data_IF_285529091203
#
_entry.id   IF_285529091203
#
_cell.length_a   1.000
_cell.length_b   1.000
_cell.length_c   1.000
_cell.angle_alpha   90.00
_cell.angle_beta   90.00
_cell.angle_gamma   90.00
#
_symmetry.space_group_name_H-M   'P 1'
#
loop_
_entity.id
_entity.type
_entity.pdbx_description
1 polymer ?
#
# COMPACT_ATOMS: atom_id res chain seq x y z
N UNK A 1 10.06 32.28 11.53
CA UNK A 1 8.89 31.68 11.82
C UNK A 1 7.83 31.28 10.91
N UNK A 2 7.72 30.02 10.97
CA UNK A 2 6.25 29.71 9.96
C UNK A 2 5.18 29.84 10.58
N UNK A 3 3.70 29.69 9.87
CA UNK A 3 2.88 29.87 10.10
C UNK A 3 2.03 28.73 10.09
N UNK A 4 2.18 27.72 9.27
CA UNK A 4 1.60 26.54 9.78
C UNK A 4 3.08 24.91 9.34
N UNK A 5 2.28 23.67 9.55
CA UNK A 5 3.25 22.60 8.99
C UNK A 5 2.76 21.68 8.04
N UNK A 6 2.64 20.70 7.58
CA UNK A 6 2.86 19.69 6.81
C UNK A 6 3.78 19.05 6.60
N UNK A 7 3.37 17.65 7.96
CA UNK A 7 4.61 17.06 8.05
C UNK A 7 4.40 15.39 7.34
N UNK A 8 5.49 14.76 7.04
CA UNK A 8 5.69 13.21 6.93
C UNK A 8 6.38 13.05 7.79
N UNK A 9 6.34 12.17 9.03
CA UNK A 9 7.33 12.09 9.74
C UNK A 9 6.53 10.24 11.03
N UNK A 10 7.86 9.55 10.80
CA UNK A 10 7.68 8.53 11.32
C UNK A 10 8.52 8.73 12.57
N UNK A 11 9.17 9.34 12.85
CA UNK A 11 9.60 9.87 14.28
C UNK A 11 8.94 10.22 15.49
N UNK A 12 9.16 10.36 16.78
CA UNK A 12 8.40 10.85 17.51
C UNK A 12 8.80 12.60 18.03
N UNK A 13 8.23 13.46 17.31
CA UNK A 13 8.06 14.72 17.37
C UNK A 13 6.97 15.29 18.45
N UNK A 14 6.10 14.47 18.33
CA UNK A 14 4.95 15.03 18.71
C UNK A 14 5.06 15.95 20.37
N UNK A 15 6.21 15.76 20.96
CA UNK A 15 6.20 16.30 22.71
C UNK A 15 6.91 18.23 21.79
N UNK A 16 7.35 17.91 20.57
CA UNK A 16 7.88 19.20 19.96
C UNK A 16 7.25 20.06 19.56
N UNK A 17 5.85 19.60 19.44
CA UNK A 17 4.91 20.45 18.72
C UNK A 17 4.36 21.38 19.24
N UNK A 18 4.10 23.17 18.76
CA UNK A 18 3.24 23.68 19.80
C UNK A 18 2.11 23.62 18.74
N UNK A 19 0.93 23.30 20.08
CA UNK A 19 -0.46 23.33 19.71
C UNK A 19 -1.17 25.00 19.54
N UNK A 20 -0.40 25.74 19.26
CA UNK A 20 -0.70 26.92 18.82
C UNK A 20 -0.73 26.93 17.65
N UNK A 21 0.35 26.25 16.92
CA UNK A 21 0.80 26.57 15.63
C UNK A 21 -0.42 24.96 14.69
N UNK A 22 -0.52 25.57 13.57
CA UNK A 22 -1.53 24.91 12.54
C UNK A 22 -0.63 23.50 11.91
N UNK A 23 -0.77 22.26 11.71
CA UNK A 23 -0.09 21.35 11.52
C UNK A 23 -0.98 20.14 10.68
N UNK A 24 -0.80 19.51 9.90
CA UNK A 24 -1.59 18.81 9.24
C UNK A 24 -0.26 17.37 8.96
N UNK A 25 -1.01 16.14 9.66
CA UNK A 25 -0.04 15.45 9.63
C UNK A 25 -0.07 14.44 8.01
N UNK A 26 0.79 13.37 7.10
CA UNK A 26 0.62 12.58 6.15
C UNK A 26 1.28 10.93 7.01
N UNK A 27 0.02 10.32 7.15
CA UNK A 27 0.25 8.77 6.60
C UNK A 27 0.32 8.58 8.45
N UNK A 28 0.36 9.77 9.88
CA UNK A 28 0.82 9.62 10.83
C UNK A 28 -0.51 10.33 11.92
N UNK A 29 -0.79 9.49 12.63
CA UNK A 29 -1.78 9.77 13.70
C UNK A 29 -0.98 10.29 15.00
N UNK A 30 -1.12 11.58 15.12
CA UNK A 30 -0.76 12.02 16.57
C UNK A 30 -1.92 11.79 18.10
N UNK A 31 -1.42 12.01 18.54
CA UNK A 31 -2.63 11.66 20.11
C UNK A 31 -3.01 12.71 20.35
N UNK A 32 -2.66 13.96 20.17
CA UNK A 32 -3.14 15.42 19.57
C UNK A 32 -4.12 15.07 18.45
N UNK A 33 -4.87 16.53 18.53
CA UNK A 33 -6.06 16.66 17.61
C UNK A 33 -5.05 16.82 16.04
N UNK A 34 -4.66 16.75 15.98
CA UNK A 34 -3.85 16.56 14.61
C UNK A 34 -4.43 16.03 13.53
N UNK A 35 -4.87 17.09 11.93
CA UNK A 35 -5.59 16.39 11.42
C UNK A 35 -4.26 15.44 10.62
N UNK A 36 -4.83 14.20 10.03
CA UNK A 36 -3.73 13.30 9.18
C UNK A 36 -4.93 12.79 8.12
N UNK A 37 -4.10 13.22 6.71
CA UNK A 37 -4.24 12.90 5.29
C UNK A 37 -3.77 11.70 4.71
N UNK A 38 -4.45 10.71 4.60
CA UNK A 38 -3.47 8.97 4.36
C UNK A 38 -4.43 8.88 2.55
N UNK A 39 -4.14 7.84 2.27
CA UNK A 39 -5.25 6.94 1.39
C UNK A 39 -5.70 5.93 2.30
N UNK A 40 -6.60 5.46 1.72
CA UNK A 40 -7.79 4.17 2.44
C UNK A 40 -6.66 3.05 2.44
N UNK A 41 -5.68 3.10 3.34
CA UNK A 41 -4.76 1.74 3.68
C UNK A 41 -5.41 0.36 4.35
N UNK A 42 -6.80 0.53 4.73
CA UNK A 42 -7.41 -0.56 5.06
C UNK A 42 -7.65 -1.67 4.13
N UNK A 43 -8.76 -0.22 2.96
CA UNK A 43 -8.90 -0.37 2.00
C UNK A 43 -8.11 -1.34 1.25
N UNK A 44 -7.07 -0.71 0.91
CA UNK A 44 -5.62 -0.89 0.45
C UNK A 44 -5.03 -2.57 -0.02
N UNK A 45 -5.06 -2.15 1.58
CA UNK A 45 -4.48 -3.71 1.92
C UNK A 45 -5.59 -4.96 0.90
N UNK A 46 -7.02 -4.87 1.16
CA UNK A 46 -7.98 -5.47 1.45
C UNK A 46 -7.96 -5.94 -0.68
N UNK A 47 -7.76 -4.90 -1.47
CA UNK A 47 -7.57 -4.92 -2.22
C UNK A 47 -6.36 -5.04 -3.21
N UNK A 48 -5.52 -5.10 -2.35
CA UNK A 48 -4.07 -6.04 -2.68
C UNK A 48 -4.60 -7.83 -2.70
N UNK A 49 -4.83 -8.44 -1.79
CA UNK A 49 -5.06 -9.29 -1.29
C UNK A 49 -6.21 -10.14 -2.95
N UNK A 50 -7.33 -9.55 -2.73
CA UNK A 50 -8.25 -9.45 -3.59
C UNK A 50 -7.82 -9.85 -5.12
N UNK A 51 -7.09 -8.68 -5.71
CA UNK A 51 -6.19 -8.66 -6.86
C UNK A 51 -5.29 -9.85 -6.93
N UNK A 52 -4.97 -10.16 -5.93
CA UNK A 52 -3.83 -11.48 -6.07
C UNK A 52 -4.85 -12.59 -6.93
N UNK A 53 -5.71 -13.14 -5.13
CA UNK A 53 -7.19 -14.21 -5.58
C UNK A 53 -7.43 -14.27 -7.00
N UNK A 54 -8.18 -13.11 -7.20
CA UNK A 54 -8.78 -13.28 -8.78
C UNK A 54 -8.04 -13.55 -9.64
N UNK A 55 -6.52 -12.99 -9.61
CA UNK A 55 -5.41 -13.71 -10.72
C UNK A 55 -5.28 -15.31 -10.34
N UNK A 56 -5.60 -15.73 -9.24
CA UNK A 56 -5.22 -16.95 -9.02
C UNK A 56 -3.91 -17.59 -8.22
N UNK A 57 -4.26 -16.45 -6.94
CA UNK A 57 -2.93 -16.79 -6.29
C UNK A 57 -4.17 -17.48 -4.97
N UNK A 58 -3.45 -18.80 -4.76
CA UNK A 58 -3.97 -19.50 -3.55
C UNK A 58 -3.45 -19.56 -2.37
N UNK A 59 -2.25 -19.04 -1.96
CA UNK A 59 -1.49 -18.89 -0.75
C UNK A 59 -0.98 -17.21 -0.40
N UNK A 60 -1.07 -16.52 0.29
CA UNK A 60 -0.67 -15.45 0.02
C UNK A 60 0.80 -15.24 1.22
N UNK A 61 1.32 -14.36 0.76
CA UNK A 61 2.68 -13.49 1.81
C UNK A 61 2.53 -12.55 2.18
N UNK A 62 2.51 -11.69 3.00
CA UNK A 62 2.42 -9.92 3.50
C UNK A 62 4.28 -10.42 3.60
N UNK A 63 4.70 -8.83 3.03
CA UNK A 63 5.92 -8.55 3.60
C UNK A 63 5.81 -7.11 3.56
N UNK A 64 6.43 -6.81 5.13
CA UNK A 64 6.25 -5.42 5.40
C UNK A 64 7.19 -4.76 6.42
N UNK A 65 7.22 -3.97 6.12
CA UNK A 65 8.25 -2.85 7.12
C UNK A 65 7.39 -2.66 8.38
N UNK A 66 7.71 -2.44 9.51
CA UNK A 66 6.70 -1.61 10.69
C UNK A 66 7.68 -0.70 11.24
N UNK A 67 7.11 0.88 11.79
CA UNK A 67 7.92 1.74 12.13
C UNK A 67 7.27 1.57 14.00
N UNK A 68 8.05 2.72 14.66
CA UNK A 68 8.13 2.28 15.74
C UNK A 68 6.43 3.10 16.48
N UNK A 69 6.46 4.17 15.91
CA UNK A 69 5.29 5.28 15.95
C UNK A 69 3.61 4.47 15.24
N UNK A 70 3.01 4.66 16.16
CA UNK A 70 1.28 4.58 15.25
C UNK A 70 1.36 5.87 14.33
N UNK A 71 0.46 4.98 13.13
CA UNK A 71 0.65 4.81 11.76
C UNK A 71 -0.60 4.52 11.06
N UNK A 72 -1.17 5.32 10.08
CA UNK A 72 -2.00 4.61 8.84
C UNK A 72 -1.65 3.18 8.20
N UNK A 73 -0.25 3.65 8.34
CA UNK A 73 0.17 2.58 7.08
C UNK A 73 -0.15 0.77 7.41
N UNK A 74 -0.29 0.67 9.13
CA UNK A 74 -0.52 -0.37 9.54
C UNK A 74 -2.04 -0.98 9.26
N UNK A 75 -2.75 -0.04 8.50
CA UNK A 75 -4.04 -0.33 8.16
C UNK A 75 -4.07 -1.52 6.86
N UNK A 76 -2.82 -1.56 5.83
CA UNK A 76 -2.92 -2.29 5.14
C UNK A 76 -2.58 -3.57 5.61
N UNK A 77 -2.11 -3.73 6.58
CA UNK A 77 -1.87 -5.52 6.97
C UNK A 77 -3.40 -5.90 7.69
N UNK A 78 -4.03 -5.25 8.64
CA UNK A 78 -5.01 -5.26 8.95
C UNK A 78 -6.13 -5.64 7.76
N UNK A 79 -6.41 -5.13 6.54
CA UNK A 79 -7.13 -5.01 5.45
C UNK A 79 -6.85 -6.50 4.35
N UNK A 80 -5.86 -6.80 4.31
CA UNK A 80 -5.26 -7.71 3.76
C UNK A 80 -5.10 -8.98 4.60
N UNK A 81 -5.00 -9.23 5.54
CA UNK A 81 -5.16 -10.28 6.79
C UNK A 81 -7.28 -10.37 7.25
N UNK A 82 -7.84 -9.19 7.17
CA UNK A 82 -8.85 -9.96 6.63
C UNK A 82 -9.59 -10.06 5.54
N UNK A 83 -8.99 -9.61 4.42
CA UNK A 83 -9.75 -10.43 3.70
C UNK A 83 -9.76 -11.90 3.08
N UNK A 84 -8.20 -12.10 3.75
CA UNK A 84 -7.62 -13.46 3.76
C UNK A 84 -8.65 -14.36 4.67
N UNK A 85 -8.76 -14.29 5.84
CA UNK A 85 -9.69 -14.47 7.11
C UNK A 85 -11.13 -14.80 6.58
N UNK A 86 -11.63 -13.58 5.70
CA UNK A 86 -13.03 -13.95 5.33
C UNK A 86 -13.25 -14.49 4.29
N UNK A 87 -12.57 -14.48 3.42
CA UNK A 87 -12.18 -15.87 2.23
C UNK A 87 -11.36 -17.04 1.97
N UNK A 88 -11.37 -17.47 3.47
CA UNK A 88 -10.22 -18.93 3.69
C UNK A 88 -9.00 -18.75 3.03
N UNK A 89 -8.46 -17.88 2.89
CA UNK A 89 -7.57 -17.93 1.74
C UNK A 89 -6.07 -17.99 2.79
N UNK A 90 -5.50 -19.12 2.95
CA UNK A 90 -4.32 -19.41 3.83
C UNK A 90 -3.17 -18.25 3.55
N UNK A 91 -2.21 -17.97 4.37
CA UNK A 91 -1.76 -16.49 4.01
C UNK A 91 -0.64 -16.91 5.33
N UNK A 92 0.57 -16.06 5.26
CA UNK A 92 1.69 -15.69 6.19
C UNK A 92 2.37 -14.24 6.15
N UNK A 93 2.68 -14.27 7.03
CA UNK A 93 3.53 -12.49 7.44
C UNK A 93 4.94 -12.38 7.51
N UNK A 94 5.35 -11.09 7.00
CA UNK A 94 7.28 -11.01 7.01
C UNK A 94 6.85 -9.65 7.26
N UNK A 95 7.32 -9.63 8.96
CA UNK A 95 7.54 -8.35 9.22
C UNK A 95 8.81 -7.64 9.80
N UNK A 96 9.35 -6.74 9.55
CA UNK A 96 10.39 -5.96 9.37
C UNK A 96 9.99 -4.90 10.77
N UNK A 97 10.92 -5.10 11.50
CA UNK A 97 11.15 -3.30 12.07
C UNK A 97 11.82 -2.44 11.59
N UNK A 98 11.92 -1.31 11.81
CA UNK A 98 12.78 0.02 10.84
C UNK A 98 14.06 -0.59 11.54
N UNK A 99 14.42 -0.96 13.04
CA UNK A 99 16.03 -0.86 13.22
C UNK A 99 16.26 -2.23 12.49
N UNK A 100 15.67 -3.31 11.99
CA UNK A 100 16.30 -4.39 11.05
C UNK A 100 16.73 -3.95 9.30
N UNK A 101 15.53 -3.00 9.04
CA UNK A 101 15.52 -2.65 8.24
C UNK A 101 15.11 -1.39 7.83
N UNK A 102 16.06 -0.19 8.34
CA UNK A 102 16.16 1.12 8.65
C UNK A 102 15.85 1.90 7.42
N UNK A 103 16.16 1.01 6.29
CA UNK A 103 16.56 1.36 4.37
C UNK A 103 16.35 0.56 3.84
N UNK A 104 15.54 -0.45 2.98
CA UNK A 104 15.14 -1.38 2.22
C UNK A 104 16.20 -1.04 0.84
N UNK A 105 16.75 0.05 0.70
CA UNK A 105 17.41 0.38 -0.70
C UNK A 105 19.20 0.90 -0.52
N UNK A 106 19.43 1.08 0.69
CA UNK A 106 20.78 1.34 1.33
C UNK A 106 21.67 0.47 1.69
N UNK A 107 21.16 -0.43 2.30
CA UNK A 107 21.84 -1.60 3.39
C UNK A 107 21.66 -3.27 2.25
N UNK A 108 23.30 -3.58 2.13
CA UNK A 108 23.54 -4.85 1.95
C UNK A 108 23.02 -6.01 2.81
N UNK A 109 23.07 -5.45 4.25
CA UNK A 109 22.89 -5.88 5.00
C UNK A 109 21.17 -6.34 5.22
N UNK A 110 20.39 -5.58 5.07
CA UNK A 110 18.64 -5.06 4.86
C UNK A 110 18.39 -6.11 3.91
N UNK A 111 18.84 -5.91 2.58
CA UNK A 111 18.63 -6.76 1.56
C UNK A 111 19.15 -8.64 2.00
N UNK A 112 20.01 -8.58 2.20
CA UNK A 112 20.07 -9.95 2.44
C UNK A 112 19.42 -10.81 3.35
N UNK A 113 18.82 -9.79 4.90
CA UNK A 113 18.10 -10.68 5.58
C UNK A 113 16.61 -10.47 5.15
N UNK A 114 16.16 -9.98 3.80
CA UNK A 114 15.15 -9.74 3.54
C UNK A 114 14.99 -10.96 2.58
N UNK A 115 15.95 -11.10 1.72
CA UNK A 115 16.40 -12.43 0.81
C UNK A 115 16.22 -13.75 1.66
N UNK A 116 17.04 -13.92 2.51
CA UNK A 116 17.17 -15.56 3.30
C UNK A 116 15.94 -15.18 4.55
N UNK A 117 15.19 -14.39 4.63
CA UNK A 117 13.54 -14.70 5.11
C UNK A 117 12.46 -15.18 3.76
N UNK A 118 12.66 -14.15 3.39
CA UNK A 118 11.76 -14.95 2.07
C UNK A 118 12.08 -16.21 1.29
N UNK A 119 13.39 -16.39 1.33
CA UNK A 119 13.81 -18.14 0.93
C UNK A 119 13.36 -19.29 1.86
N UNK A 120 13.44 -18.74 3.04
CA UNK A 120 12.98 -19.99 3.67
C UNK A 120 10.99 -19.59 3.93
N UNK A 121 10.15 -19.00 3.61
CA UNK A 121 8.71 -18.92 3.24
C UNK A 121 8.72 -19.54 1.60
N UNK A 122 9.56 -19.54 1.13
CA UNK A 122 9.74 -20.16 -0.68
C UNK A 122 10.26 -21.63 -0.59
N UNK A 123 10.81 -21.88 0.17
CA UNK A 123 10.99 -23.27 0.66
C UNK A 123 10.30 -24.27 0.88
N UNK A 124 8.71 -23.90 1.26
CA UNK A 124 7.86 -24.49 2.41
C UNK A 124 8.42 -24.50 3.57
N UNK A 125 9.54 -23.56 3.81
CA UNK A 125 10.22 -24.05 5.58
C UNK A 125 9.11 -23.56 6.61
N UNK A 126 8.71 -22.74 6.11
CA UNK A 126 8.19 -21.50 7.25
C UNK A 126 6.30 -21.53 7.10
N UNK A 127 5.96 -22.29 6.24
CA UNK A 127 4.14 -22.02 6.17
C UNK A 127 3.54 -23.69 5.93
N UNK A 128 2.80 -23.81 6.39
CA UNK A 128 1.83 -24.93 6.33
C UNK A 128 0.96 -25.26 4.81
N UNK A 129 0.80 -24.20 4.47
CA UNK A 129 0.11 -24.45 3.18
C UNK A 129 0.83 -24.41 2.07
N UNK A 130 2.30 -24.96 1.91
CA UNK A 130 3.44 -24.86 1.07
C UNK A 130 3.63 -23.46 0.72
N UNK A 131 4.05 -23.37 -0.17
CA UNK A 131 5.24 -21.86 -1.23
C UNK A 131 4.03 -21.10 -1.69
N UNK A 132 4.11 -20.09 -1.06
CA UNK A 132 3.20 -18.62 -1.81
C UNK A 132 3.45 -18.26 -2.87
N UNK A 133 1.91 -18.31 -3.77
CA UNK A 133 2.23 -17.95 -5.12
C UNK A 133 1.40 -16.44 -5.44
N UNK A 134 1.12 -15.58 -4.28
CA UNK A 134 1.17 -14.10 -4.34
C UNK A 134 1.33 -13.62 -3.25
N UNK A 135 2.10 -12.36 -3.85
CA UNK A 135 2.95 -11.69 -2.32
C UNK A 135 2.22 -10.06 -2.30
N UNK A 136 2.47 -9.61 -1.49
CA UNK A 136 1.70 -8.15 -0.95
C UNK A 136 2.69 -7.88 -0.29
N UNK A 137 3.91 -6.64 -0.65
CA UNK A 137 4.63 -5.92 -0.16
C UNK A 137 3.98 -4.44 0.02
N UNK A 138 4.26 -4.19 1.68
CA UNK A 138 3.88 -3.09 2.06
C UNK A 138 4.25 -1.78 1.20
N UNK A 139 5.29 -1.79 0.52
CA UNK A 139 5.78 -0.49 -0.33
C UNK A 139 5.84 -1.35 -2.02
N UNK A 140 6.23 -0.02 -2.71
CA UNK A 140 6.52 -0.28 -4.01
C UNK A 140 8.00 -1.03 -4.22
N UNK A 141 8.80 0.05 -3.23
CA UNK A 141 10.31 -0.44 -3.49
C UNK A 141 10.36 -2.17 -2.80
N UNK A 142 9.83 -2.11 -1.35
CA UNK A 142 9.81 -3.73 -0.81
C UNK A 142 9.53 -4.47 -2.06
N UNK A 143 8.66 -4.05 -2.91
CA UNK A 143 8.53 -5.17 -3.99
C UNK A 143 9.50 -4.95 -4.72
N UNK A 144 9.78 -4.28 -5.46
CA UNK A 144 11.62 -4.49 -6.50
C UNK A 144 12.33 -4.79 -5.38
N UNK A 145 12.62 -5.03 -4.19
CA UNK A 145 13.78 -5.79 -3.61
C UNK A 145 13.43 -7.46 -3.42
N UNK A 146 11.81 -7.68 -3.60
CA UNK A 146 11.31 -8.61 -3.43
C UNK A 146 11.38 -9.86 -4.45
N UNK A 147 11.05 -8.66 -5.88
CA UNK A 147 11.82 -9.23 -6.95
C UNK A 147 12.72 -9.65 -7.51
N UNK A 148 13.81 -8.91 -7.49
CA UNK A 148 14.96 -9.42 -7.31
C UNK A 148 15.52 -10.45 -6.77
N UNK A 149 14.97 -10.49 -5.05
CA UNK A 149 15.33 -11.84 -4.49
C UNK A 149 14.93 -13.52 -5.34
N UNK A 150 13.62 -13.00 -5.86
CA UNK A 150 12.71 -14.16 -6.63
C UNK A 150 13.21 -14.29 -7.71
N UNK A 151 14.05 -14.02 -8.39
CA UNK A 151 14.33 -13.85 -9.96
C UNK A 151 15.60 -14.69 -9.28
N UNK A 152 16.98 -14.45 -8.39
CA UNK A 152 17.97 -14.75 -8.03
C UNK A 152 17.43 -16.00 -7.65
N UNK A 153 16.56 -16.13 -6.96
CA UNK A 153 15.88 -17.81 -6.74
C UNK A 153 15.69 -18.95 -8.12
N UNK A 154 15.86 -18.11 -9.23
CA UNK A 154 14.98 -18.90 -10.38
C UNK A 154 13.61 -19.01 -10.26
N UNK A 155 13.10 -17.76 -10.08
CA UNK A 155 11.38 -17.95 -9.67
C UNK A 155 10.89 -16.50 -10.73
N UNK A 156 9.91 -17.29 -11.53
CA UNK A 156 9.35 -15.93 -12.37
C UNK A 156 8.13 -15.08 -12.25
N UNK A 157 8.59 -13.58 -12.01
CA UNK A 157 7.33 -13.08 -11.82
C UNK A 157 6.95 -12.73 -13.01
N UNK A 158 5.55 -12.58 -13.29
CA UNK A 158 4.05 -12.98 -12.31
C UNK A 158 3.58 -14.50 -12.16
N UNK A 159 4.38 -15.44 -12.97
CA UNK A 159 4.07 -17.12 -13.42
C UNK A 159 4.16 -18.14 -13.22
N UNK A 160 5.46 -18.04 -11.91
CA UNK A 160 5.43 -18.77 -10.42
C UNK A 160 4.99 -18.09 -9.26
N UNK A 161 5.31 -16.49 -8.94
CA UNK A 161 4.56 -15.45 -8.24
C UNK A 161 4.38 -14.50 -8.92
N UNK A 162 3.20 -14.14 -8.25
CA UNK A 162 2.92 -12.89 -8.37
C UNK A 162 2.46 -11.92 -7.39
N UNK A 163 3.06 -10.13 -7.58
CA UNK A 163 3.50 -9.48 -6.52
C UNK A 163 2.70 -8.09 -7.05
N UNK A 164 2.21 -8.17 -5.65
CA UNK A 164 1.69 -6.54 -5.59
C UNK A 164 2.36 -5.50 -4.49
N UNK A 165 3.00 -4.04 -5.02
CA UNK A 165 3.56 -3.31 -4.01
C UNK A 165 2.28 -2.55 -3.46
N UNK A 166 2.84 -0.95 -3.02
CA UNK A 166 1.78 -0.35 -2.47
C UNK A 166 2.57 1.13 -2.74
N UNK A 167 1.76 2.27 -3.11
CA UNK A 167 2.25 3.22 -3.72
C UNK A 167 2.23 3.87 -5.07
N UNK A 168 2.20 3.10 -5.58
CA UNK A 168 1.69 3.13 -7.05
C UNK A 168 3.34 4.28 -7.82
N UNK A 169 4.34 3.68 -7.12
CA UNK A 169 5.65 4.39 -8.09
C UNK A 169 5.90 4.34 -9.47
N UNK A 170 6.37 5.19 -10.27
CA UNK A 170 6.89 4.60 -11.63
C UNK A 170 8.81 5.18 -11.70
N UNK A 171 8.88 4.30 -12.70
CA UNK A 171 10.76 5.09 -12.89
C UNK A 171 10.69 6.45 -13.46
N UNK A 172 11.09 7.04 -13.42
CA UNK A 172 11.66 8.31 -13.90
C UNK A 172 11.62 8.50 -15.23
N UNK A 173 12.36 7.35 -15.77
CA UNK A 173 13.07 7.73 -17.13
C UNK A 173 12.04 7.31 -18.50
N UNK A 174 10.93 6.11 -17.92
CA UNK A 174 10.00 5.38 -18.69
C UNK A 174 8.83 6.10 -18.54
N UNK A 175 8.34 6.39 -17.23
CA UNK A 175 7.37 6.46 -16.71
C UNK A 175 6.28 4.94 -16.48
N UNK A 176 6.76 4.23 -16.78
CA UNK A 176 6.23 3.00 -16.30
C UNK A 176 6.21 2.75 -14.76
N UNK A 177 5.31 1.87 -14.46
CA UNK A 177 5.23 1.44 -12.89
C UNK A 177 6.65 0.45 -12.66
N UNK A 178 6.54 0.59 -11.48
CA UNK A 178 7.19 -0.46 -11.02
C UNK A 178 7.35 -1.94 -10.89
N UNK A 179 6.22 -2.00 -10.23
CA UNK A 179 5.24 -3.12 -10.35
C UNK A 179 3.82 -2.93 -10.28
N UNK A 180 3.13 -4.11 -10.43
CA UNK A 180 1.54 -3.99 -9.81
C UNK A 180 1.38 -3.43 -8.75
N UNK A 181 0.95 -2.50 -8.17
CA UNK A 181 0.34 -1.33 -7.03
C UNK A 181 -0.95 -0.67 -6.98
N UNK A 182 -0.91 -1.02 -5.43
CA UNK A 182 -1.82 -0.14 -4.94
C UNK A 182 -1.53 1.64 -4.84
N UNK A 183 -1.83 2.38 -5.80
CA UNK A 183 -1.41 3.65 -6.33
C UNK A 183 -2.30 4.44 -5.07
N UNK A 184 -1.55 5.85 -4.84
CA UNK A 184 -2.01 6.63 -3.89
C UNK A 184 -1.70 7.91 -4.72
N UNK A 185 -2.76 8.81 -5.15
CA UNK A 185 -2.30 9.83 -6.13
C UNK A 185 -1.98 10.66 -5.20
N UNK A 186 -0.82 10.85 -4.82
CA UNK A 186 0.60 11.92 -4.11
C UNK A 186 -0.06 13.38 -4.39
N UNK A 187 -0.77 13.66 -5.26
CA UNK A 187 -0.84 15.26 -6.06
C UNK A 187 -2.32 15.60 -5.02
N UNK A 188 -3.26 14.35 -4.80
CA UNK A 188 -4.50 14.98 -4.27
C UNK A 188 -4.27 14.52 -2.82
N UNK A 189 -3.18 13.54 -2.17
CA UNK A 189 -2.76 13.88 -0.80
C UNK A 189 -1.95 15.06 -0.78
N UNK A 190 -1.43 15.94 -1.45
CA UNK A 190 -0.50 17.20 -1.31
C UNK A 190 -1.78 18.11 -1.28
N UNK A 191 -2.49 18.51 -1.96
CA UNK A 191 -3.46 19.22 -2.21
C UNK A 191 -4.92 19.05 -0.64
N UNK A 192 -5.07 17.85 -0.48
CA UNK A 192 -5.70 18.09 0.50
C UNK A 192 -5.25 18.51 1.66
N UNK A 193 -3.74 17.85 2.24
CA UNK A 193 -2.92 18.75 3.20
C UNK A 193 -2.79 20.64 2.90
N UNK A 194 -2.76 21.16 2.05
CA UNK A 194 -2.59 22.40 1.85
C UNK A 194 -3.89 22.61 2.61
N UNK A 195 -5.18 22.15 1.89
CA UNK A 195 -6.27 22.40 1.58
C UNK A 195 -6.88 22.59 3.18
N UNK A 196 -6.64 21.61 3.75
CA UNK A 196 -6.69 21.28 5.64
C UNK A 196 -5.77 22.17 6.63
N UNK A 197 -4.94 22.34 5.79
CA UNK A 197 -3.48 23.41 6.60
C UNK A 197 -4.31 25.02 6.62
N UNK A 198 -4.48 25.43 5.48
CA UNK A 198 -5.10 26.66 5.52
C UNK A 198 -6.45 26.67 6.49
N UNK A 199 -7.26 25.99 6.26
CA UNK A 199 -8.40 25.90 7.11
C UNK A 199 -8.10 26.09 8.24
N UNK A 200 -7.71 25.63 8.75
CA UNK A 200 -7.16 25.24 10.22
C UNK A 200 -6.27 26.73 10.32
N UNK A 201 -5.39 27.18 9.95
CA UNK A 201 -4.89 28.59 9.86
C UNK A 201 -6.12 29.47 9.88
N UNK A 202 -7.02 29.50 9.13
CA UNK A 202 -8.33 30.17 9.37
C UNK A 202 -9.11 29.90 10.86
N UNK A 203 -8.80 28.93 11.46
CA UNK A 203 -10.11 28.60 12.92
C UNK A 203 -10.71 27.78 12.20
N UNK A 204 -11.13 27.34 11.55
CA UNK A 204 -12.13 26.41 10.75
C UNK A 204 -11.90 24.75 11.29
N UNK A 205 -12.72 24.44 11.45
CA UNK A 205 -12.80 22.86 12.03
C UNK A 205 -12.71 22.20 10.83
N UNK A 206 -11.31 20.94 10.91
CA UNK A 206 -10.98 20.39 9.72
C UNK A 206 -11.25 18.57 10.69
N UNK A 207 -11.50 17.94 9.75
CA UNK A 207 -11.67 16.31 10.27
C UNK A 207 -10.10 15.29 10.80
N UNK A 208 -10.48 14.79 11.52
CA UNK A 208 -9.19 14.27 12.43
C UNK A 208 -8.78 13.52 11.23
N UNK A 209 -9.29 12.62 10.55
CA UNK A 209 -8.62 12.02 9.60
C UNK A 209 -9.34 11.74 8.10
N UNK A 210 -8.72 12.21 7.34
CA UNK A 210 -9.01 12.21 5.76
C UNK A 210 -8.77 11.10 4.65
N UNK A 211 -9.39 10.34 4.33
CA UNK A 211 -8.96 9.09 3.47
C UNK A 211 -9.24 8.87 2.49
N UNK A 212 -8.22 9.15 1.68
CA UNK A 212 -8.19 9.10 0.41
C UNK A 212 -8.50 7.86 -0.86
N UNK A 213 -9.11 8.30 -2.09
CA UNK A 213 -9.57 7.03 -2.97
C UNK A 213 -7.74 6.42 -3.11
N UNK A 214 -8.08 5.59 -3.25
CA UNK A 214 -6.88 4.43 -4.00
C UNK A 214 -7.36 3.44 -5.10
N UNK A 215 -6.57 3.40 -6.02
CA UNK A 215 -6.90 2.06 -7.11
C UNK A 215 -5.48 1.34 -6.94
N UNK A 216 -6.13 -0.06 -8.06
CA UNK A 216 -4.95 -1.12 -8.28
C UNK A 216 -4.65 -0.54 -9.65
N UNK A 217 -3.14 -0.42 -9.84
CA UNK A 217 -2.47 -0.04 -11.23
C UNK A 217 -1.54 -1.83 -11.62
N UNK A 218 -1.90 -1.74 -12.68
CA UNK A 218 -1.35 -3.21 -13.44
C UNK A 218 0.44 -2.53 -13.74
N UNK A 219 1.43 -3.52 -13.07
CA UNK A 219 2.16 -2.99 -13.70
C UNK A 219 3.34 -4.41 -14.14
N UNK A 220 2.76 -5.65 -14.55
CA UNK A 220 3.34 -6.84 -15.35
C UNK A 220 3.41 -7.50 -13.97
N UNK A 221 3.64 -7.43 -12.82
CA UNK A 221 3.90 -8.17 -11.96
C UNK A 221 3.02 -9.45 -11.44
N UNK A 222 1.75 -9.24 -12.09
CA UNK A 222 0.45 -9.74 -11.34
C UNK A 222 -0.42 -10.39 -13.14
N UNK A 223 -0.78 -11.31 -12.91
CA UNK A 223 -1.38 -12.22 -14.09
C UNK A 223 -2.66 -11.72 -14.60
N UNK A 224 -3.05 -11.60 -15.86
CA UNK A 224 -4.20 -10.77 -16.03
C UNK A 224 -5.58 -11.66 -15.26
N UNK A 225 -6.57 -10.78 -15.37
CA UNK A 225 -7.86 -10.98 -15.04
C UNK A 225 -8.09 -12.48 -15.91
N UNK A 226 -9.04 -13.47 -15.28
CA UNK A 226 -9.56 -13.89 -16.37
C UNK A 226 -10.51 -13.81 -16.71
N UNK A 227 -10.87 -14.07 -17.95
CA UNK A 227 -12.29 -13.44 -19.09
C UNK A 227 -13.40 -13.69 -18.15
N UNK A 228 -13.88 -14.04 -17.61
CA UNK A 228 -15.18 -14.49 -16.98
C UNK A 228 -15.18 -12.75 -16.16
N UNK A 229 -14.22 -12.79 -15.44
CA UNK A 229 -14.25 -11.16 -14.62
C UNK A 229 -14.03 -9.93 -15.48
N UNK A 230 -14.03 -10.13 -16.52
CA UNK A 230 -13.74 -9.02 -17.44
C UNK A 230 -15.09 -8.49 -17.98
N UNK A 231 -15.96 -10.35 -18.71
CA UNK A 231 -17.32 -9.96 -18.72
C UNK A 231 -18.41 -9.57 -17.85
N UNK A 232 -17.80 -9.82 -16.03
CA UNK A 232 -18.80 -8.86 -15.51
C UNK A 232 -18.47 -7.57 -15.25
N UNK A 233 -17.79 -6.85 -15.36
CA UNK A 233 -17.61 -5.28 -15.37
C UNK A 233 -17.83 -4.66 -16.57
N UNK A 234 -17.84 -5.17 -17.93
CA UNK A 234 -18.86 -4.53 -19.28
C UNK A 234 -20.22 -4.55 -19.08
N UNK A 235 -20.60 -5.73 -18.03
CA UNK A 235 -22.24 -6.10 -17.62
C UNK A 235 -22.79 -4.71 -16.58
N UNK A 236 -22.20 -4.02 -16.59
CA UNK A 236 -22.54 -2.89 -15.20
C UNK A 236 -22.32 -1.62 -15.90
N UNK A 237 -22.01 -1.70 -16.95
CA UNK A 237 -22.52 -0.46 -18.03
C UNK A 237 -24.31 -0.08 -18.57
N UNK A 238 -24.73 0.39 -17.24
CA UNK A 238 -25.98 1.22 -17.63
C UNK A 238 -26.02 1.96 -18.29
N UNK A 239 -27.12 1.51 -19.42
CA UNK A 239 -27.50 2.22 -20.63
C UNK A 239 -27.42 3.81 -20.08
N UNK A 240 -26.48 5.09 -20.81
CA UNK A 240 -26.71 6.21 -20.48
C UNK A 240 -28.64 6.55 -20.64
N UNK A 241 -29.60 6.74 -20.03
CA UNK A 241 -30.23 7.32 -20.51
C UNK A 241 -30.09 8.76 -21.59
N UNK A 242 -30.04 9.18 -22.50
CA UNK A 242 -30.20 10.00 -23.18
C UNK A 242 -31.74 10.56 -22.97
N UNK A 243 -31.67 11.73 -22.14
CA UNK A 243 -32.83 12.72 -22.22
C UNK A 243 -33.44 12.78 -23.36
N UNK A 244 -34.75 12.51 -22.76
CA UNK A 244 -35.95 13.43 -24.06
C UNK A 244 -35.74 14.61 -24.39
N UNK A 245 -35.59 15.11 -25.04
CA UNK A 245 -35.88 16.27 -25.40
C UNK A 245 -36.87 16.33 -26.02
N UNK A 246 -38.11 16.80 -24.73
CA UNK A 246 -39.59 17.45 -25.46
C UNK A 246 -40.40 19.09 -24.93
N UNK A 247 -40.22 19.54 -26.13
CA UNK A 247 -40.71 20.85 -25.69
C UNK A 247 -41.16 21.86 -25.13
#
# INVERSE_FOLDING_TARGET
KVDGIIGVTFSDVEEYLDDTLAFVSIERRFSKDIPCVSGDNYLGGRMAAENLVRRGATNLLLVQTIMSVDNEVRKRRLGFEGYCEENEIPYASITFSEKQVPSVYSSFSARSLIGSVLQAHMNNQMTENGRPNGIFAGTDHLAVVIQEELEQMGLRVPEDVQLVGYDGLRWMNTGQPFVSSIYQDTGMIAKTSVDCLMRLMNGEAVEDIVDLPIVFQDGGTTLPLPETDIKEKQGIMLPIREGEDRR
#
